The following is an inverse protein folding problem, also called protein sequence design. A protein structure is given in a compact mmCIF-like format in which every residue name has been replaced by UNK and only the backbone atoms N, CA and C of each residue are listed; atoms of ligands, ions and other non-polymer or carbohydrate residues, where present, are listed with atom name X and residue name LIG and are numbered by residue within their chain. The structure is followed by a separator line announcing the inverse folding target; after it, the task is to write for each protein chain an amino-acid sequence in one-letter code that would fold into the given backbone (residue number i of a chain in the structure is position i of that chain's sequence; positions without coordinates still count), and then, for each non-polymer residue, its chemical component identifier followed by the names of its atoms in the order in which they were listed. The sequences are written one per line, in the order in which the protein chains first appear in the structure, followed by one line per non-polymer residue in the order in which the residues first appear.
data_IF_569052721799
#
_entry.id   IF_569052721799
#
_cell.length_a   1.000
_cell.length_b   1.000
_cell.length_c   1.000
_cell.angle_alpha   90.00
_cell.angle_beta   90.00
_cell.angle_gamma   90.00
#
_symmetry.space_group_name_H-M   'P 1'
#
loop_
_entity.id
_entity.type
_entity.pdbx_description
1 polymer ?
#
# COMPACT_ATOMS: atom_id res chain seq x y z
N UNK A 1 6.69 -8.78 23.47
CA UNK A 1 5.73 -7.61 23.04
C UNK A 1 4.72 -9.23 23.28
N UNK A 2 3.49 -8.83 23.67
CA UNK A 2 2.43 -9.95 23.63
C UNK A 2 1.97 -10.86 22.59
N UNK A 3 1.95 -12.17 22.40
CA UNK A 3 1.22 -12.95 21.11
C UNK A 3 0.29 -12.84 20.42
N UNK A 4 0.59 -12.19 19.88
CA UNK A 4 -0.35 -12.32 18.62
C UNK A 4 -1.74 -11.31 18.75
N UNK A 5 -2.27 -10.33 18.32
CA UNK A 5 -3.53 -9.22 18.12
C UNK A 5 -4.39 -9.98 17.79
N UNK A 6 -4.80 -11.08 17.16
CA UNK A 6 -5.31 -12.07 17.51
C UNK A 6 -6.10 -12.60 18.70
N UNK A 7 -4.64 -12.97 19.52
CA UNK A 7 -5.58 -13.26 20.67
C UNK A 7 -5.92 -12.86 21.94
N UNK A 8 -6.08 -11.01 21.69
CA UNK A 8 -6.77 -10.12 22.12
C UNK A 8 -8.26 -10.47 22.50
N UNK A 9 -8.54 -10.19 23.75
CA UNK A 9 -10.02 -9.87 23.83
C UNK A 9 -11.00 -8.50 23.33
N UNK A 10 -12.12 -8.52 22.66
CA UNK A 10 -12.91 -7.93 21.81
C UNK A 10 -12.80 -6.64 22.29
N UNK A 11 -13.13 -6.38 23.47
CA UNK A 11 -12.92 -5.25 24.11
C UNK A 11 -11.37 -4.02 23.96
N UNK A 12 -10.61 -4.94 24.00
CA UNK A 12 -9.04 -4.33 24.00
C UNK A 12 -8.78 -4.38 22.84
N UNK A 13 -9.31 -5.19 21.54
CA UNK A 13 -9.12 -4.86 19.95
C UNK A 13 -9.50 -3.36 19.40
N UNK A 14 -10.70 -3.60 20.27
CA UNK A 14 -11.73 -1.97 19.55
C UNK A 14 -11.27 -1.30 20.26
N UNK A 15 -10.24 -0.88 21.77
CA UNK A 15 -9.89 0.02 21.98
C UNK A 15 -8.79 0.59 21.47
N UNK A 16 -7.64 -0.76 21.17
CA UNK A 16 -6.68 -0.35 20.39
C UNK A 16 -6.51 0.05 19.22
N UNK A 17 -7.65 -0.09 18.19
CA UNK A 17 -8.21 0.16 16.85
C UNK A 17 -8.38 1.85 16.66
N UNK A 18 -9.35 2.12 17.94
CA UNK A 18 -9.76 3.41 18.20
C UNK A 18 -8.63 4.59 18.69
N UNK A 19 -7.34 3.95 19.29
CA UNK A 19 -5.98 4.64 19.84
C UNK A 19 -5.29 4.87 18.61
N UNK A 20 -5.05 3.52 17.25
CA UNK A 20 -4.46 3.86 16.31
C UNK A 20 -5.25 4.77 15.37
N UNK A 21 -6.75 5.14 14.77
CA UNK A 21 -7.85 5.98 14.19
C UNK A 21 -7.31 7.60 15.13
N UNK A 22 -6.75 7.61 16.40
CA UNK A 22 -6.62 9.12 16.83
C UNK A 22 -5.33 9.68 16.64
N UNK A 23 -4.17 8.23 16.58
CA UNK A 23 -3.26 8.73 16.37
C UNK A 23 -2.56 9.24 15.22
N UNK A 24 -3.15 8.36 14.25
CA UNK A 24 -3.48 9.16 12.04
C UNK A 24 -4.45 10.15 12.22
N UNK A 25 -5.15 10.68 13.30
CA UNK A 25 -5.84 12.11 13.31
C UNK A 25 -5.25 13.32 13.48
N UNK A 26 -4.29 12.71 14.80
CA UNK A 26 -3.46 13.58 15.18
C UNK A 26 -2.34 14.44 14.47
N UNK A 27 -1.73 13.40 13.33
CA UNK A 27 -0.67 13.78 12.52
C UNK A 27 -1.35 13.81 11.45
N UNK A 28 -1.81 14.19 10.96
CA UNK A 28 -2.93 14.98 9.64
C UNK A 28 -2.53 15.72 9.08
N UNK A 29 -1.34 16.43 9.78
CA UNK A 29 -0.54 17.89 9.01
C UNK A 29 0.65 17.89 8.79
N UNK A 30 0.73 16.56 8.95
CA UNK A 30 2.69 15.91 8.66
C UNK A 30 3.06 15.69 7.38
N UNK A 31 4.11 16.48 6.66
CA UNK A 31 4.66 16.04 5.34
C UNK A 31 4.80 14.54 4.77
N UNK A 32 5.72 13.94 6.20
CA UNK A 32 6.02 13.00 5.78
C UNK A 32 5.63 11.63 6.90
N UNK A 33 4.87 10.45 6.95
CA UNK A 33 4.48 9.44 7.54
C UNK A 33 5.07 8.28 7.24
N UNK A 34 5.91 7.62 8.23
CA UNK A 34 6.58 6.42 8.01
C UNK A 34 5.44 5.34 8.84
N UNK A 35 4.71 4.43 8.36
CA UNK A 35 4.58 3.19 8.94
C UNK A 35 5.32 2.48 9.21
N UNK A 36 6.09 1.87 10.19
CA UNK A 36 6.91 0.98 10.35
C UNK A 36 6.68 0.04 10.93
N UNK A 37 5.59 -0.60 11.30
CA UNK A 37 5.11 -1.96 11.47
C UNK A 37 3.49 -2.41 10.81
N UNK A 38 3.58 -3.60 10.22
CA UNK A 38 2.76 -4.35 9.17
C UNK A 38 1.35 -4.60 10.34
N UNK A 39 1.62 -4.92 10.88
CA UNK A 39 0.74 -5.05 12.41
C UNK A 39 0.14 -3.66 12.55
N UNK A 40 0.38 -2.34 12.17
CA UNK A 40 -0.09 -1.23 12.51
C UNK A 40 -1.94 -1.50 11.14
N UNK A 41 -1.17 -1.38 10.23
CA UNK A 41 -2.54 -1.64 9.22
C UNK A 41 -3.40 -2.70 8.87
N UNK A 42 -3.02 -3.92 9.25
CA UNK A 42 -4.01 -5.06 10.00
C UNK A 42 -5.10 -4.26 11.06
N UNK A 43 -4.46 -3.73 12.18
CA UNK A 43 -5.36 -3.47 13.02
C UNK A 43 -6.19 -1.85 12.55
N UNK A 44 -5.70 -1.02 11.72
CA UNK A 44 -6.73 -0.15 11.41
C UNK A 44 -7.46 -0.64 10.42
N UNK A 45 -7.36 -1.58 9.34
CA UNK A 45 -8.28 -2.11 8.51
C UNK A 45 -9.91 -2.62 8.97
N UNK A 46 -9.62 -2.74 10.21
CA UNK A 46 -10.90 -3.49 10.80
C UNK A 46 -11.64 -1.48 11.46
N UNK A 47 -11.34 -0.45 11.47
CA UNK A 47 -11.46 0.41 11.69
C UNK A 47 -11.65 1.41 10.61
N UNK A 48 -11.42 1.25 9.33
CA UNK A 48 -11.19 2.44 8.45
C UNK A 48 -12.69 2.96 8.20
N UNK A 49 -13.63 2.05 8.56
CA UNK A 49 -15.06 3.04 8.20
C UNK A 49 -15.26 4.03 9.37
N UNK A 50 -14.43 3.87 10.69
CA UNK A 50 -14.16 5.66 11.46
C UNK A 50 -13.36 6.47 10.30
N UNK A 51 -12.24 5.85 10.33
CA UNK A 51 -11.63 7.07 9.39
C UNK A 51 -12.57 7.53 8.27
N UNK A 52 -13.15 6.78 7.39
CA UNK A 52 -14.07 6.75 6.46
C UNK A 52 -14.96 8.00 6.21
N UNK A 53 -15.67 7.99 7.58
CA UNK A 53 -17.11 8.82 8.47
C UNK A 53 -16.50 10.30 8.49
N UNK A 54 -15.30 10.56 8.47
CA UNK A 54 -15.08 11.86 8.19
C UNK A 54 -14.83 12.86 6.67
N UNK A 55 -15.87 13.31 6.11
CA UNK A 55 -15.72 13.67 4.33
C UNK A 55 -14.30 14.71 4.63
N UNK A 56 -14.30 15.62 5.74
CA UNK A 56 -12.87 16.69 5.74
C UNK A 56 -11.54 16.15 6.06
N UNK A 57 -11.85 14.22 6.53
CA UNK A 57 -10.71 14.06 6.63
C UNK A 57 -9.35 14.14 5.91
N UNK A 58 -8.14 14.80 5.73
CA UNK A 58 -7.76 14.62 4.88
C UNK A 58 -6.18 14.82 5.00
N UNK A 59 -4.89 14.30 4.68
CA UNK A 59 -3.75 14.45 4.52
C UNK A 59 -3.20 15.76 3.65
N UNK A 60 -3.85 16.48 3.51
CA UNK A 60 -3.46 18.20 2.48
C UNK A 60 -2.08 18.44 2.79
N UNK A 61 -1.14 18.01 3.57
CA UNK A 61 -0.01 18.33 3.97
C UNK A 61 1.61 16.87 3.44
N UNK A 62 0.73 15.94 3.39
CA UNK A 62 1.48 14.55 3.22
C UNK A 62 2.01 14.75 1.71
N UNK A 63 3.33 14.63 1.54
CA UNK A 63 4.17 14.36 0.37
C UNK A 63 4.86 13.00 0.65
N UNK A 64 5.17 12.63 1.08
CA UNK A 64 6.04 11.06 1.65
C UNK A 64 5.25 9.88 2.39
N UNK A 65 4.88 9.13 1.52
CA UNK A 65 4.24 7.89 2.60
C UNK A 65 5.24 6.68 2.70
N UNK A 66 5.63 6.18 3.69
CA UNK A 66 6.88 4.93 3.97
C UNK A 66 6.32 3.89 4.67
N UNK A 67 5.77 2.81 4.27
CA UNK A 67 4.96 1.94 4.66
C UNK A 67 5.91 0.69 5.07
N UNK A 68 5.88 -0.21 6.11
CA UNK A 68 6.13 -1.57 5.95
C UNK A 68 4.80 -2.00 6.36
N UNK A 69 4.74 -3.35 5.14
CA UNK A 69 3.34 -4.22 4.75
C UNK A 69 4.11 -5.50 4.70
N UNK A 70 2.75 -6.50 5.00
CA UNK A 70 2.76 -8.14 4.74
C UNK A 70 2.08 -7.94 2.70
N UNK A 71 1.36 -6.74 2.20
CA UNK A 71 0.64 -6.74 1.50
C UNK A 71 -0.45 -7.42 1.55
N UNK A 72 -0.97 -7.73 2.09
CA UNK A 72 -2.27 -8.41 2.56
C UNK A 72 -3.74 -7.94 2.18
N UNK A 73 -4.61 -8.40 1.62
CA UNK A 73 -6.02 -7.44 1.52
C UNK A 73 -6.30 -6.31 2.57
N UNK A 74 -5.79 -6.52 3.60
CA UNK A 74 -6.68 -5.47 4.92
C UNK A 74 -5.14 -4.38 4.63
N UNK A 75 -4.13 -4.84 4.44
CA UNK A 75 -3.12 -4.03 4.82
C UNK A 75 -2.85 -2.96 3.17
N UNK A 76 -3.64 -3.45 2.19
CA UNK A 76 -3.65 -2.86 0.71
C UNK A 76 -5.11 -1.88 0.55
N UNK A 77 -6.06 -2.37 1.29
CA UNK A 77 -7.16 -1.39 1.75
C UNK A 77 -6.46 0.00 2.97
N UNK A 78 -5.68 -0.35 3.61
CA UNK A 78 -5.51 0.88 4.57
C UNK A 78 -4.22 2.07 3.63
N UNK A 79 -3.41 1.43 2.72
CA UNK A 79 -2.21 1.79 1.96
C UNK A 79 -3.88 3.00 1.08
N UNK A 80 -4.62 1.98 0.46
CA UNK A 80 -4.90 2.88 -0.64
C UNK A 80 -5.67 3.86 -0.14
N UNK A 81 -6.65 3.16 1.19
CA UNK A 81 -7.05 4.28 1.88
C UNK A 81 -6.42 5.73 2.16
N UNK A 82 -5.25 5.97 2.40
CA UNK A 82 -4.35 6.84 2.63
C UNK A 82 -3.88 7.85 1.66
N UNK A 83 -3.39 6.87 0.53
CA UNK A 83 -3.34 7.64 -0.78
C UNK A 83 -4.44 8.41 -1.12
N UNK A 84 -5.73 7.78 -1.18
CA UNK A 84 -6.90 8.80 -1.68
C UNK A 84 -7.24 9.99 -1.00
N UNK A 85 -6.82 9.75 0.42
CA UNK A 85 -7.07 11.05 1.10
C UNK A 85 -5.82 12.18 1.26
N UNK A 86 -5.09 11.53 0.57
CA UNK A 86 -3.65 12.34 0.57
C UNK A 86 -3.20 13.28 -0.85
N UNK A 87 -3.99 14.28 -1.36
CA UNK A 87 -4.14 14.80 -2.52
C UNK A 87 -2.65 15.50 -3.00
N UNK A 88 -1.93 15.62 -2.47
CA UNK A 88 -0.52 16.76 -2.81
C UNK A 88 0.54 14.91 -2.25
N UNK A 89 0.52 14.09 -2.17
CA UNK A 89 1.38 12.99 -2.19
C UNK A 89 2.08 13.21 -3.56
N UNK A 90 3.35 13.09 -3.44
CA UNK A 90 4.77 12.99 -4.28
C UNK A 90 5.33 11.97 -4.18
N UNK A 91 5.39 11.10 -3.39
CA UNK A 91 6.15 9.75 -3.10
C UNK A 91 5.67 8.71 -2.15
N UNK A 92 5.52 7.49 -2.69
CA UNK A 92 5.07 6.26 -2.14
C UNK A 92 6.09 5.10 -1.99
N UNK A 93 6.56 4.59 -0.87
CA UNK A 93 7.61 3.74 -0.46
C UNK A 93 7.05 2.57 0.25
N UNK A 94 7.25 1.29 0.07
CA UNK A 94 6.52 0.36 0.36
C UNK A 94 7.81 -0.51 0.76
N UNK A 95 7.91 -1.45 1.64
CA UNK A 95 8.87 -2.06 2.23
C UNK A 95 8.25 -3.00 2.50
N UNK A 96 8.02 -4.47 1.52
CA UNK A 96 7.72 -5.91 2.00
C UNK A 96 7.81 -6.88 2.90
N UNK A 97 7.59 -7.02 4.16
CA UNK A 97 7.77 -7.97 4.60
C UNK A 97 7.52 -9.55 4.29
N UNK A 98 8.78 -10.52 4.34
CA UNK A 98 7.53 -11.87 3.95
C UNK A 98 7.26 -12.35 5.66
N UNK A 99 5.67 -12.14 5.57
CA UNK A 99 4.94 -12.79 6.16
C UNK A 99 5.00 -14.95 6.35
N UNK A 100 5.17 -15.68 7.01
CA UNK A 100 5.09 -16.88 7.07
C UNK A 100 3.41 -17.14 6.71
N UNK A 101 2.74 -15.88 6.76
CA UNK A 101 1.23 -16.16 6.69
C UNK A 101 0.53 -16.88 5.52
N UNK A 102 0.33 -18.39 5.96
CA UNK A 102 -0.35 -19.34 5.17
C UNK A 102 -1.20 -18.60 3.60
N UNK A 103 -0.80 -19.10 2.64
CA UNK A 103 -0.84 -18.80 1.01
C UNK A 103 -2.22 -18.92 0.80
N UNK A 104 -3.17 -17.39 0.97
CA UNK A 104 -4.55 -17.28 1.13
C UNK A 104 -4.51 -15.96 0.33
N UNK A 105 -3.57 -15.50 -0.51
CA UNK A 105 -3.77 -14.06 -1.22
C UNK A 105 -4.91 -14.32 -2.42
N UNK A 106 -6.33 -14.67 -1.97
CA UNK A 106 -7.23 -14.95 -2.75
C UNK A 106 -7.62 -13.42 -3.52
N UNK A 107 -6.71 -13.14 -3.97
CA UNK A 107 -7.28 -11.34 -4.46
C UNK A 107 -8.78 -11.24 -5.07
N UNK A 108 -9.06 -10.43 -3.85
CA UNK A 108 -10.20 -9.94 -3.45
C UNK A 108 -10.29 -8.71 -4.54
N UNK A 109 -11.71 -8.35 -4.84
CA UNK A 109 -11.96 -7.50 -6.15
C UNK A 109 -12.21 -5.51 -5.24
N UNK A 110 -10.63 -5.41 -4.75
CA UNK A 110 -10.47 -4.52 -3.47
C UNK A 110 -10.29 -2.99 -4.04
N UNK A 111 -10.26 -2.72 -5.81
CA UNK A 111 -9.87 -1.82 -6.82
C UNK A 111 -11.20 -1.79 -7.47
N UNK A 112 -11.86 -3.23 -7.71
CA UNK A 112 -12.90 -2.71 -8.77
C UNK A 112 -13.86 -2.18 -8.30
N UNK A 113 -13.93 -0.90 -8.72
CA UNK A 113 -15.42 -0.04 -8.05
C UNK A 113 -15.17 1.25 -7.65
N UNK A 114 -13.78 1.60 -7.34
CA UNK A 114 -13.90 2.63 -6.33
C UNK A 114 -13.34 3.94 -7.53
N UNK A 115 -13.93 4.65 -6.94
CA UNK A 115 -13.30 5.75 -7.79
C UNK A 115 -11.91 6.54 -6.98
N UNK A 116 -10.66 5.79 -7.15
CA UNK A 116 -9.63 6.13 -6.48
C UNK A 116 -9.59 7.43 -7.73
N UNK A 117 -9.07 8.61 -6.72
CA UNK A 117 -8.86 9.85 -7.14
C UNK A 117 -7.63 9.66 -8.32
N UNK A 118 -7.94 10.61 -9.30
CA UNK A 118 -6.51 11.50 -9.39
C UNK A 118 -5.13 11.75 -8.30
N UNK A 119 -4.02 11.06 -9.44
CA UNK A 119 -2.63 11.32 -8.30
C UNK A 119 -1.84 12.30 -8.63
N UNK A 120 -1.89 14.01 -8.79
CA UNK A 120 -1.47 14.81 -9.81
C UNK A 120 -0.62 15.16 -9.19
N UNK A 121 0.19 14.95 -8.19
CA UNK A 121 1.12 15.22 -7.60
C UNK A 121 2.44 14.03 -7.43
N UNK A 122 1.87 12.82 -7.90
CA UNK A 122 2.84 11.72 -7.42
C UNK A 122 4.02 11.22 -8.77
N UNK A 123 4.87 11.31 -8.12
CA UNK A 123 6.63 11.67 -9.30
C UNK A 123 7.02 9.88 -8.96
N UNK A 124 6.90 9.85 -7.91
CA UNK A 124 8.03 8.55 -7.32
C UNK A 124 7.12 7.50 -6.74
N UNK A 125 7.26 6.11 -7.12
CA UNK A 125 7.11 4.93 -6.24
C UNK A 125 8.43 3.91 -6.31
N UNK A 126 8.45 3.38 -5.04
CA UNK A 126 9.31 2.59 -4.28
C UNK A 126 8.83 1.31 -3.95
N UNK A 127 8.97 0.08 -4.43
CA UNK A 127 8.64 -0.96 -3.16
C UNK A 127 9.73 -2.30 -3.72
N UNK A 128 10.20 -2.69 -2.31
CA UNK A 128 11.18 -3.67 -1.69
C UNK A 128 10.71 -4.39 -1.04
N UNK A 129 11.16 -5.63 -1.91
CA UNK A 129 10.56 -6.90 -1.70
C UNK A 129 9.10 -7.28 -2.09
N UNK A 130 9.36 -7.18 -3.25
CA UNK A 130 8.09 -7.23 -4.44
C UNK A 130 8.43 -9.51 -4.49
N UNK A 131 6.80 -9.29 -4.25
CA UNK A 131 6.64 -10.78 -4.37
C UNK A 131 5.93 -11.51 -5.48
N UNK A 132 5.92 -9.89 -6.26
CA UNK A 132 4.94 -10.91 -7.61
C UNK A 132 3.13 -11.01 -7.80
N UNK A 133 2.84 -10.63 -6.45
CA UNK A 133 1.84 -10.89 -6.37
C UNK A 133 0.38 -10.50 -6.51
N UNK A 134 -0.54 -10.70 -6.81
CA UNK A 134 -1.59 -9.85 -7.14
C UNK A 134 -1.90 -8.14 -6.52
N UNK A 135 -2.33 -8.57 -5.69
CA UNK A 135 -1.96 -7.30 -4.93
C UNK A 135 -1.37 -6.09 -5.34
N UNK A 136 -0.12 -6.43 -5.01
CA UNK A 136 1.41 -5.36 -5.96
C UNK A 136 0.59 -4.98 -7.07
N UNK A 137 0.09 -5.96 -8.04
CA UNK A 137 -0.18 -5.81 -9.60
C UNK A 137 -1.07 -5.07 -9.38
N UNK A 138 -2.44 -5.13 -9.01
CA UNK A 138 -3.56 -4.04 -9.32
C UNK A 138 -2.86 -2.84 -8.67
N UNK A 139 -2.29 -2.70 -6.93
CA UNK A 139 -1.96 -1.69 -6.80
C UNK A 139 -1.27 -0.93 -7.85
N UNK A 140 -0.16 -1.24 -8.19
CA UNK A 140 0.74 -0.67 -9.76
C UNK A 140 -0.24 -0.08 -10.66
N UNK A 141 -1.09 -1.04 -10.58
CA UNK A 141 -1.52 -0.47 -12.26
C UNK A 141 -2.39 0.62 -11.79
N UNK A 142 -3.02 0.91 -10.69
CA UNK A 142 -4.07 1.83 -9.93
C UNK A 142 -2.99 3.21 -10.29
N UNK A 143 -1.64 3.23 -9.71
CA UNK A 143 -1.17 4.30 -9.83
C UNK A 143 -0.81 4.54 -10.81
N UNK A 144 -0.42 3.52 -12.08
CA UNK A 144 -0.16 4.27 -13.76
C UNK A 144 -1.00 4.57 -13.74
N UNK A 145 -2.20 4.01 -13.89
CA UNK A 145 -3.30 4.81 -13.88
C UNK A 145 -3.73 6.58 -13.68
N UNK A 146 -3.16 6.77 -12.52
CA UNK A 146 -4.06 7.67 -11.89
C UNK A 146 -3.18 9.23 -11.77
N UNK A 147 -1.83 8.13 -11.54
CA UNK A 147 -0.43 9.49 -11.73
C UNK A 147 0.06 10.09 -12.68
N UNK A 148 -0.82 11.37 -13.09
CA UNK A 148 -0.30 11.94 -14.60
C UNK A 148 1.18 12.60 -14.82
N UNK A 149 1.53 12.76 -13.51
CA UNK A 149 3.26 13.16 -13.13
C UNK A 149 4.14 12.15 -12.84
N UNK A 150 3.40 10.99 -13.05
CA UNK A 150 4.28 9.92 -12.46
C UNK A 150 6.11 10.15 -13.12
N UNK A 151 7.23 10.03 -12.30
CA UNK A 151 8.10 9.86 -12.81
C UNK A 151 9.06 8.82 -12.89
N UNK A 152 9.00 7.87 -11.99
CA UNK A 152 10.24 6.92 -11.26
C UNK A 152 9.10 5.86 -10.82
N UNK A 153 9.35 5.11 -11.45
CA UNK A 153 8.54 3.42 -10.40
C UNK A 153 9.87 2.68 -10.26
N UNK A 154 10.53 2.16 -9.36
CA UNK A 154 11.76 1.48 -8.73
C UNK A 154 10.88 0.18 -7.58
N UNK A 155 10.99 -0.87 -8.69
CA UNK A 155 10.67 -2.36 -7.91
C UNK A 155 12.04 -3.00 -7.79
N UNK A 156 11.99 -3.51 -6.15
CA UNK A 156 13.35 -4.55 -6.03
C UNK A 156 12.81 -5.86 -5.44
N UNK A 157 12.62 -7.00 -6.21
CA UNK A 157 13.16 -8.34 -5.76
C UNK A 157 13.91 -8.66 -3.92
N UNK A 158 13.13 -9.15 -3.34
CA UNK A 158 14.03 -10.42 -2.69
C UNK A 158 14.61 -11.21 -3.21
N UNK A 159 15.95 -12.14 -3.25
CA UNK A 159 16.54 -12.71 -3.39
C UNK A 159 15.97 -13.99 -4.00
N UNK A 160 15.72 -14.29 -5.17
CA UNK A 160 14.96 -15.84 -5.38
C UNK A 160 15.18 -16.67 -5.35
N UNK A 161 14.94 -17.93 -4.57
CA UNK A 161 15.13 -18.95 -3.70
C UNK A 161 15.26 -20.28 -4.48
N UNK A 162 14.20 -19.87 -5.52
CA UNK A 162 13.47 -20.82 -6.51
C UNK A 162 13.59 -20.52 -8.30
N UNK A 163 13.14 -21.34 -9.03
CA UNK A 163 13.03 -21.26 -10.60
C UNK A 163 11.36 -20.83 -10.89
N UNK A 164 10.71 -21.49 -10.08
CA UNK A 164 9.33 -21.08 -10.05
C UNK A 164 8.68 -19.50 -9.31
N UNK A 165 9.72 -18.99 -8.48
CA UNK A 165 9.76 -17.81 -7.94
C UNK A 165 10.27 -16.78 -9.02
N UNK A 166 11.13 -17.36 -9.96
CA UNK A 166 11.78 -16.32 -10.80
C UNK A 166 10.83 -16.26 -12.48
N UNK A 167 10.11 -17.27 -12.14
CA UNK A 167 9.46 -17.03 -13.55
C UNK A 167 7.79 -16.66 -13.19
N UNK A 168 7.55 -16.36 -12.20
CA UNK A 168 6.49 -15.66 -11.29
C UNK A 168 6.87 -14.30 -11.42
N UNK A 169 7.81 -14.18 -11.38
CA UNK A 169 8.27 -12.36 -10.89
C UNK A 169 8.68 -11.82 -12.24
N UNK A 170 8.66 -12.81 -13.69
CA UNK A 170 8.79 -12.56 -14.86
C UNK A 170 7.68 -12.41 -15.55
N UNK A 171 6.61 -13.09 -15.03
CA UNK A 171 5.22 -12.95 -15.89
C UNK A 171 4.85 -11.15 -15.40
N UNK A 172 4.75 -11.53 -13.55
CA UNK A 172 4.40 -10.02 -13.13
C UNK A 172 5.38 -8.79 -13.59
N UNK A 173 6.30 -8.88 -14.35
CA UNK A 173 7.04 -7.90 -14.98
C UNK A 173 6.41 -7.78 -16.36
N UNK A 174 6.37 -8.91 -16.52
CA UNK A 174 5.36 -8.76 -18.15
C UNK A 174 4.05 -7.88 -18.49
N UNK A 175 3.53 -8.66 -17.24
CA UNK A 175 1.80 -8.08 -16.62
C UNK A 175 1.72 -6.61 -16.70
N UNK A 176 3.19 -5.87 -15.80
CA UNK A 176 2.87 -4.72 -15.16
C UNK A 176 3.37 -3.92 -16.38
N UNK A 177 4.22 -4.18 -17.38
CA UNK A 177 4.75 -3.93 -18.34
C UNK A 177 3.20 -3.35 -19.57
N UNK A 178 2.76 -4.09 -19.72
CA UNK A 178 1.47 -3.99 -20.55
C UNK A 178 0.62 -2.93 -20.17
N UNK A 179 0.21 -2.44 -18.80
CA UNK A 179 -0.52 -1.80 -18.34
C UNK A 179 -0.42 -0.23 -18.80
N UNK A 180 -1.90 0.19 -19.26
CA UNK A 180 -1.48 1.88 -19.55
C UNK A 180 -0.77 2.94 -18.52
N UNK A 181 -0.35 3.78 -18.69
CA UNK A 181 0.27 4.81 -18.01
C UNK A 181 -0.16 6.05 -18.32
N UNK A 182 -0.70 6.88 -17.27
CA UNK A 182 -1.27 8.07 -17.60
C UNK A 182 0.21 9.44 -17.81
N UNK A 183 1.38 8.94 -17.29
CA UNK A 183 2.36 9.30 -17.41
C UNK A 183 3.14 9.30 -18.64
N UNK A 184 3.50 10.05 -19.75
CA UNK A 184 4.08 9.84 -20.57
C UNK A 184 5.34 9.39 -20.54
N UNK A 185 5.84 9.46 -19.46
CA UNK A 185 7.60 9.98 -19.29
C UNK A 185 8.21 8.78 -18.07
N UNK A 186 7.38 8.28 -17.45
CA UNK A 186 7.57 7.16 -16.23
C UNK A 186 8.57 6.09 -17.07
N UNK A 187 9.27 6.35 -16.33
CA UNK A 187 10.66 5.03 -16.12
C UNK A 187 10.27 3.60 -14.78
N UNK A 188 10.11 2.45 -15.70
CA UNK A 188 9.47 2.02 -14.65
C UNK A 188 10.80 0.86 -14.83
N UNK A 189 11.64 0.57 -13.58
CA UNK A 189 12.98 -0.16 -13.26
C UNK A 189 12.77 -1.21 -12.45
N UNK A 190 12.88 -2.48 -12.96
CA UNK A 190 12.55 -3.76 -11.95
C UNK A 190 14.31 -4.75 -11.81
N UNK A 191 14.03 -4.47 -10.64
CA UNK A 191 15.36 -5.30 -10.02
C UNK A 191 14.65 -6.94 -9.68
N UNK A 192 15.06 -7.68 -10.63
CA UNK A 192 14.46 -9.55 -10.22
C UNK A 192 15.82 -10.21 -9.22
#
# INVERSE_FOLDING_TARGET
MPNTYSELATDVKELYRARMIKLLRAVRNVTDLTLSSPGFLEVVSGSLDLLAGDPYFQFCNLRVLEVLTWVSRNCMDVIAYLVKISPNIESIILTIERAELNSNNTGGDWIIGSSFPSLPCLKFVQIQGIQGCLNELKFLQVLLEKAIVLEEVTLFSSKTDSPDRAAQLMEFKDMLLKYPSASSSVSISIQL
#
